data_IF_736979896538
#
_entry.id   IF_736979896538
#
_cell.length_a   1.000
_cell.length_b   1.000
_cell.length_c   1.000
_cell.angle_alpha   90.00
_cell.angle_beta   90.00
_cell.angle_gamma   90.00
#
_symmetry.space_group_name_H-M   'P 1'
#
loop_
_entity.id
_entity.type
_entity.pdbx_description
1 polymer ?
#
# COMPACT_ATOMS: atom_id res chain seq x y z
N UNK A 1 15.05 -7.55 9.72
CA UNK A 1 15.57 -8.60 8.50
C UNK A 1 14.45 -9.86 8.27
N UNK A 2 13.95 -9.79 6.44
CA UNK A 2 12.88 -9.81 6.37
C UNK A 2 13.22 -11.92 5.56
N UNK A 3 12.56 -12.35 6.14
CA UNK A 3 12.62 -13.86 6.03
C UNK A 3 11.65 -14.38 4.65
N UNK A 4 12.58 -14.00 3.65
CA UNK A 4 11.79 -14.62 2.29
C UNK A 4 11.47 -15.62 2.03
N UNK A 5 10.40 -16.28 2.91
CA UNK A 5 9.71 -17.82 2.60
C UNK A 5 8.24 -17.84 2.27
N UNK A 6 7.65 -17.01 1.77
CA UNK A 6 6.55 -17.29 1.37
C UNK A 6 6.04 -16.83 -0.09
N UNK A 7 5.76 -17.16 -0.91
CA UNK A 7 5.50 -17.00 -2.54
C UNK A 7 4.46 -15.95 -2.39
N UNK A 8 3.20 -16.39 -1.34
CA UNK A 8 2.07 -15.73 -0.99
C UNK A 8 2.05 -14.07 -0.61
N UNK A 9 3.51 -14.19 0.44
CA UNK A 9 3.63 -12.69 0.93
C UNK A 9 4.01 -12.09 0.35
N UNK A 10 4.77 -12.35 -0.95
CA UNK A 10 5.73 -11.82 -2.36
C UNK A 10 4.18 -11.53 -3.02
N UNK A 11 3.62 -12.72 -3.77
CA UNK A 11 2.49 -12.29 -4.54
C UNK A 11 2.14 -11.04 -4.05
N UNK A 12 1.65 -11.17 -3.05
CA UNK A 12 0.38 -10.10 -2.30
C UNK A 12 1.00 -8.76 -2.48
N UNK A 13 2.37 -8.34 -2.00
CA UNK A 13 3.64 -7.28 -2.16
C UNK A 13 3.25 -6.78 -3.43
N UNK A 14 3.39 -7.67 -4.32
CA UNK A 14 3.76 -7.46 -5.60
C UNK A 14 2.44 -6.88 -5.96
N UNK A 15 1.26 -7.58 -5.81
CA UNK A 15 0.26 -6.98 -6.10
C UNK A 15 -0.15 -5.52 -5.63
N UNK A 16 -0.11 -5.31 -4.33
CA UNK A 16 0.11 -3.92 -4.05
C UNK A 16 0.80 -3.12 -4.52
N UNK A 17 1.97 -3.40 -5.10
CA UNK A 17 2.81 -2.42 -5.35
C UNK A 17 2.39 -2.12 -6.73
N UNK A 18 2.30 -2.82 -7.46
CA UNK A 18 1.21 -2.62 -9.20
C UNK A 18 0.25 -1.71 -8.69
N UNK A 19 -0.51 -2.10 -7.89
CA UNK A 19 -1.69 -1.18 -7.78
C UNK A 19 -1.18 0.39 -7.22
N UNK A 20 -0.03 0.64 -6.25
CA UNK A 20 0.56 1.72 -5.99
C UNK A 20 1.15 2.19 -7.30
N UNK A 21 2.14 1.39 -8.22
CA UNK A 21 2.75 2.06 -9.09
C UNK A 21 1.26 2.29 -10.39
N UNK A 22 0.49 1.68 -10.32
CA UNK A 22 -0.89 1.94 -11.74
C UNK A 22 -1.50 3.47 -11.41
N UNK A 23 -1.82 3.33 -10.02
CA UNK A 23 -2.54 4.58 -9.78
C UNK A 23 -2.11 5.99 -9.47
N UNK A 24 -1.04 5.55 -8.48
CA UNK A 24 -0.11 6.89 -8.00
C UNK A 24 0.99 6.95 -8.51
N UNK A 25 1.33 6.58 -9.27
CA UNK A 25 2.38 7.13 -10.23
C UNK A 25 2.38 7.56 -11.80
N UNK A 26 1.01 8.29 -11.77
CA UNK A 26 0.87 8.45 -13.11
C UNK A 26 2.00 9.35 -13.60
N UNK A 27 2.71 9.91 -13.09
CA UNK A 27 3.13 11.36 -13.30
C UNK A 27 4.88 10.85 -13.51
N UNK A 28 5.67 10.93 -14.18
CA UNK A 28 7.10 11.40 -14.13
C UNK A 28 7.71 12.16 -13.51
N UNK A 29 7.99 11.72 -12.00
CA UNK A 29 8.54 12.60 -11.37
C UNK A 29 9.97 12.95 -11.13
N UNK A 30 10.37 14.81 -11.73
CA UNK A 30 12.00 15.04 -11.97
C UNK A 30 13.42 14.79 -10.50
N UNK A 31 12.64 14.43 -9.55
CA UNK A 31 13.11 14.37 -8.33
C UNK A 31 13.35 13.09 -7.73
N UNK A 32 14.24 12.12 -6.98
CA UNK A 32 13.86 10.97 -6.07
C UNK A 32 13.17 11.78 -4.55
N UNK A 33 13.57 13.13 -4.63
CA UNK A 33 12.67 13.56 -2.85
C UNK A 33 10.75 13.26 -3.73
N UNK A 34 10.55 14.10 -4.54
CA UNK A 34 9.48 14.30 -5.11
C UNK A 34 8.86 12.68 -4.80
N UNK A 35 9.77 12.35 -5.45
CA UNK A 35 9.24 10.56 -5.89
C UNK A 35 9.04 9.67 -4.34
N UNK A 36 9.51 10.37 -3.36
CA UNK A 36 9.74 9.78 -2.20
C UNK A 36 8.61 10.11 -1.37
N UNK A 37 7.98 11.69 -1.42
CA UNK A 37 6.79 12.27 -0.71
C UNK A 37 5.88 11.66 -1.77
N UNK A 38 5.32 11.46 -2.60
CA UNK A 38 4.68 10.67 -3.52
C UNK A 38 4.33 9.45 -3.28
N UNK A 39 4.87 8.28 -2.88
CA UNK A 39 4.87 7.24 -2.45
C UNK A 39 4.68 6.89 -0.94
N UNK A 40 5.01 7.82 -0.19
CA UNK A 40 4.63 7.97 1.62
C UNK A 40 2.93 7.97 1.05
N UNK A 41 2.46 9.50 0.41
CA UNK A 41 1.35 9.80 0.49
C UNK A 41 0.59 8.44 -0.37
N UNK A 42 0.70 7.80 -1.20
CA UNK A 42 0.28 7.12 -1.70
C UNK A 42 0.08 5.43 -0.79
N UNK A 43 1.02 5.18 -0.32
CA UNK A 43 0.77 4.54 0.87
C UNK A 43 0.02 4.81 2.35
N UNK A 44 0.10 5.91 2.25
CA UNK A 44 -0.79 6.56 3.36
C UNK A 44 -2.65 6.54 2.89
N UNK A 45 -2.47 6.64 1.83
CA UNK A 45 -4.28 6.51 0.95
C UNK A 45 -4.22 5.40 0.91
N UNK A 46 -3.50 4.25 0.85
CA UNK A 46 -4.04 3.18 0.74
C UNK A 46 -4.22 2.59 1.63
N UNK A 47 -3.24 2.69 3.27
CA UNK A 47 -3.95 2.52 4.30
C UNK A 47 -5.12 2.96 5.34
N UNK A 48 -4.93 4.47 5.02
CA UNK A 48 -6.07 5.04 6.03
C UNK A 48 -7.23 5.30 4.85
N UNK A 49 -7.28 5.74 3.77
CA UNK A 49 -8.43 6.44 3.00
C UNK A 49 -9.07 5.56 2.43
N UNK A 50 -8.49 4.16 1.65
CA UNK A 50 -8.73 3.12 0.24
C UNK A 50 -9.83 2.60 1.48
N UNK A 51 -10.92 2.52 1.51
CA UNK A 51 -11.68 1.40 2.13
C UNK A 51 -12.06 0.22 0.76
N UNK A 52 -11.75 -0.51 1.37
CA UNK A 52 -11.71 -2.00 0.44
C UNK A 52 -12.96 -2.73 0.21
N UNK A 53 -13.59 -3.13 -0.26
CA UNK A 53 -14.81 -4.25 -0.53
C UNK A 53 -14.90 -5.18 -0.03
N UNK A 54 -13.71 -5.74 0.20
CA UNK A 54 -13.03 -7.57 0.89
C UNK A 54 -13.21 -7.30 1.98
N UNK A 55 -13.12 -6.12 3.03
CA UNK A 55 -12.80 -5.83 4.26
C UNK A 55 -14.06 -5.13 5.16
N UNK A 56 -14.98 -5.59 4.02
CA UNK A 56 -16.30 -4.90 4.49
C UNK A 56 -16.27 -2.62 4.37
N UNK A 57 -15.65 -2.34 2.91
CA UNK A 57 -15.92 -1.19 3.21
C UNK A 57 -14.87 -0.43 4.19
N UNK A 58 -13.90 -0.85 4.67
CA UNK A 58 -13.32 -0.30 6.02
C UNK A 58 -11.63 -0.54 5.16
N UNK A 59 -11.26 0.33 5.94
CA UNK A 59 -9.67 0.71 5.54
C UNK A 59 -8.59 -0.62 6.39
N UNK A 60 -7.29 -0.27 5.93
CA UNK A 60 -6.82 -1.77 6.05
C UNK A 60 -6.50 -1.46 7.46
N UNK A 61 -5.69 -0.19 7.64
CA UNK A 61 -5.73 1.14 8.98
C UNK A 61 -7.11 0.06 10.00
N UNK A 62 -7.71 0.59 9.86
CA UNK A 62 -8.78 0.23 10.80
C UNK A 62 -9.10 -1.39 11.41
N UNK A 63 -8.90 -2.16 10.05
CA UNK A 63 -9.18 -3.39 10.87
C UNK A 63 -7.56 -3.97 11.32
N UNK A 64 -6.17 -3.28 11.45
CA UNK A 64 -5.21 -3.53 11.93
C UNK A 64 -5.26 -3.26 13.40
N UNK A 65 -5.95 -2.06 13.75
CA UNK A 65 -5.91 -1.42 15.34
C UNK A 65 -6.95 -2.13 15.43
N UNK A 66 -8.11 -2.88 15.17
CA UNK A 66 -8.89 -3.25 15.72
C UNK A 66 -9.16 -4.93 16.00
N UNK A 67 -7.68 -5.36 14.90
CA UNK A 67 -7.23 -6.58 15.45
C UNK A 67 -6.04 -7.13 16.65
N UNK A 68 -5.65 -5.09 16.90
CA UNK A 68 -4.51 -5.41 18.03
C UNK A 68 -5.26 -5.58 19.49
N UNK A 69 -6.68 -5.77 19.44
CA UNK A 69 -7.69 -5.46 20.78
C UNK A 69 -7.87 -6.98 20.98
#
# INVERSE_FOLDING_TARGET
MTDGYDCFQNALAERVNGILKQEFLLYECKDIVELEQLVKESINIYNNMRPHLSLGMRTPNELHEKANC
#
